data_IF_858769888139
#
_entry.id   IF_858769888139
#
_cell.length_a   1.000
_cell.length_b   1.000
_cell.length_c   1.000
_cell.angle_alpha   90.00
_cell.angle_beta   90.00
_cell.angle_gamma   90.00
#
_symmetry.space_group_name_H-M   'P 1'
#
loop_
_entity.id
_entity.type
_entity.pdbx_description
1 polymer ?
#
# COMPACT_ATOMS: atom_id res chain seq x y z
N UNK A 1 13.13 -23.03 -45.15
CA UNK A 1 12.50 -22.41 -44.09
C UNK A 1 12.54 -23.41 -42.92
N UNK A 2 13.02 -22.99 -41.65
CA UNK A 2 13.39 -24.12 -40.77
C UNK A 2 12.19 -24.60 -40.27
N UNK A 3 11.78 -25.54 -39.11
CA UNK A 3 10.42 -25.92 -38.73
C UNK A 3 10.66 -25.19 -37.59
N UNK A 4 11.16 -24.41 -37.05
CA UNK A 4 11.14 -23.58 -35.88
C UNK A 4 10.11 -22.27 -36.15
N UNK A 5 10.94 -21.98 -37.30
CA UNK A 5 10.34 -20.46 -38.07
C UNK A 5 9.01 -20.44 -38.42
N UNK A 6 8.20 -21.79 -38.87
CA UNK A 6 7.06 -22.15 -39.04
C UNK A 6 5.87 -22.35 -37.83
N UNK A 7 6.61 -23.20 -36.29
CA UNK A 7 5.64 -23.38 -35.85
C UNK A 7 5.50 -22.52 -35.32
N UNK A 8 6.60 -21.38 -35.22
CA UNK A 8 6.65 -19.81 -33.66
C UNK A 8 5.85 -18.85 -34.67
N UNK A 9 5.77 -18.93 -35.97
CA UNK A 9 4.75 -18.02 -36.81
C UNK A 9 3.02 -18.30 -36.65
N UNK A 10 3.06 -20.18 -36.67
CA UNK A 10 1.91 -20.42 -36.09
C UNK A 10 1.46 -20.52 -34.61
N UNK A 11 2.46 -20.62 -33.54
CA UNK A 11 2.28 -19.95 -32.12
C UNK A 11 1.84 -18.76 -32.14
N UNK A 12 2.44 -17.78 -32.67
CA UNK A 12 2.44 -16.51 -32.64
C UNK A 12 0.92 -15.83 -33.09
N UNK A 13 0.52 -16.41 -34.65
CA UNK A 13 -0.58 -16.03 -35.38
C UNK A 13 -1.72 -16.58 -34.34
N UNK A 14 -1.49 -18.11 -33.68
CA UNK A 14 -2.65 -18.46 -32.57
C UNK A 14 -3.19 -17.57 -31.50
N UNK A 15 -1.71 -17.01 -31.26
CA UNK A 15 -1.78 -16.39 -29.92
C UNK A 15 -2.25 -14.61 -30.45
N UNK A 16 -1.98 -13.84 -31.27
CA UNK A 16 -3.02 -13.15 -31.43
C UNK A 16 -4.25 -13.13 -32.06
N UNK A 17 -4.59 -14.53 -32.11
CA UNK A 17 -5.98 -14.72 -32.83
C UNK A 17 -7.15 -14.59 -31.18
N UNK A 18 -6.15 -15.04 -30.19
CA UNK A 18 -6.71 -14.57 -28.79
C UNK A 18 -6.17 -13.31 -28.59
N UNK A 19 -7.67 -12.47 -29.61
CA UNK A 19 -7.58 -11.26 -29.29
C UNK A 19 -8.08 -10.81 -27.32
N UNK A 20 -7.28 -10.45 -26.93
CA UNK A 20 -7.71 -10.59 -25.16
C UNK A 20 -8.81 -8.96 -25.16
N UNK A 21 -9.30 -9.38 -25.82
CA UNK A 21 -10.63 -8.20 -25.60
C UNK A 21 -11.49 -8.16 -24.58
N UNK A 22 -10.03 -8.45 -23.31
CA UNK A 22 -10.54 -8.15 -22.30
C UNK A 22 -11.13 -6.56 -21.75
N UNK A 23 -12.06 -6.54 -21.90
CA UNK A 23 -12.08 -4.70 -21.69
C UNK A 23 -11.23 -4.02 -20.52
N UNK A 24 -10.68 -3.05 -20.58
CA UNK A 24 -9.67 -2.53 -20.04
C UNK A 24 -10.38 -2.22 -18.39
N UNK A 25 -11.87 -2.06 -18.60
CA UNK A 25 -13.10 -1.41 -18.19
C UNK A 25 -13.84 -2.44 -16.75
N UNK A 26 -13.45 -2.71 -15.80
CA UNK A 26 -14.88 -3.55 -15.08
C UNK A 26 -16.03 -4.33 -15.61
N UNK A 27 -16.11 -5.15 -16.43
CA UNK A 27 -16.76 -6.21 -16.89
C UNK A 27 -17.29 -6.40 -15.36
N UNK A 28 -18.91 -6.33 -15.08
CA UNK A 28 -19.39 -6.62 -14.30
C UNK A 28 -19.53 -8.55 -13.80
N UNK A 29 -18.41 -9.27 -13.86
CA UNK A 29 -19.04 -10.47 -13.42
C UNK A 29 -20.25 -10.88 -13.00
N UNK A 30 -21.01 -11.87 -13.41
CA UNK A 30 -22.33 -12.29 -12.76
C UNK A 30 -21.71 -12.92 -11.62
N UNK A 31 -22.23 -12.75 -10.01
CA UNK A 31 -21.85 -13.37 -9.47
C UNK A 31 -22.77 -14.44 -9.16
N UNK A 32 -22.01 -15.89 -9.15
CA UNK A 32 -22.77 -16.71 -8.48
C UNK A 32 -23.27 -16.80 -7.07
N UNK A 33 -24.57 -17.52 -6.89
CA UNK A 33 -25.43 -17.45 -6.01
C UNK A 33 -24.82 -17.59 -5.05
N UNK A 34 -23.79 -18.69 -4.49
CA UNK A 34 -23.11 -19.20 -3.51
C UNK A 34 -22.38 -17.67 -3.13
N UNK A 35 -21.70 -17.24 -4.11
CA UNK A 35 -20.95 -15.66 -3.86
C UNK A 35 -21.80 -14.49 -3.65
N UNK A 36 -22.94 -14.55 -4.21
CA UNK A 36 -23.84 -13.39 -3.78
C UNK A 36 -24.52 -13.49 -2.01
N UNK A 37 -24.79 -14.56 -1.66
CA UNK A 37 -24.66 -15.27 0.05
C UNK A 37 -23.54 -14.82 0.47
N UNK A 38 -22.40 -15.25 0.14
CA UNK A 38 -20.76 -14.90 1.12
C UNK A 38 -21.29 -13.20 0.96
N UNK A 39 -21.33 -12.75 -0.25
CA UNK A 39 -21.09 -10.75 0.22
C UNK A 39 -22.03 -10.42 0.43
N UNK A 40 -23.11 -10.60 0.78
CA UNK A 40 -24.21 -10.36 1.61
C UNK A 40 -23.90 -10.67 3.09
N UNK A 41 -24.00 -11.98 3.49
CA UNK A 41 -23.62 -12.48 4.95
C UNK A 41 -23.15 -12.79 5.37
N UNK A 42 -21.51 -13.33 4.79
CA UNK A 42 -20.38 -13.42 5.58
C UNK A 42 -19.67 -12.20 5.49
N UNK A 43 -19.36 -11.62 4.13
CA UNK A 43 -18.60 -10.85 4.09
C UNK A 43 -19.02 -9.89 5.27
N UNK A 44 -20.34 -8.82 5.45
CA UNK A 44 -20.12 -8.14 6.98
C UNK A 44 -19.98 -8.13 8.15
N UNK A 45 -20.31 -9.28 8.04
CA UNK A 45 -20.37 -10.09 9.44
C UNK A 45 -18.41 -10.63 10.04
N UNK A 46 -17.95 -10.73 8.68
CA UNK A 46 -16.48 -11.13 8.99
C UNK A 46 -15.55 -9.44 8.99
N UNK A 47 -16.52 -8.01 8.49
CA UNK A 47 -15.83 -7.08 8.30
C UNK A 47 -16.04 -5.84 9.71
N UNK A 48 -17.21 -6.57 10.41
CA UNK A 48 -17.39 -6.42 11.82
C UNK A 48 -17.03 -6.79 13.02
N UNK A 49 -16.49 -8.30 12.91
CA UNK A 49 -16.27 -9.10 14.16
C UNK A 49 -14.94 -8.96 14.10
N UNK A 50 -14.25 -9.17 12.57
CA UNK A 50 -12.78 -9.69 12.35
C UNK A 50 -11.93 -8.12 12.06
N UNK A 51 -12.25 -8.16 10.52
CA UNK A 51 -11.36 -7.33 9.67
C UNK A 51 -11.35 -5.63 10.55
N UNK A 52 -12.39 -5.18 11.00
CA UNK A 52 -12.24 -3.53 11.84
C UNK A 52 -11.97 -3.34 12.69
N UNK A 53 -12.44 -4.55 13.98
CA UNK A 53 -11.48 -4.82 15.35
C UNK A 53 -9.91 -4.46 14.42
N UNK A 54 -9.59 -5.39 14.68
CA UNK A 54 -7.97 -5.57 13.65
C UNK A 54 -7.62 -4.79 12.98
N UNK A 55 -8.25 -4.04 12.25
CA UNK A 55 -7.45 -2.49 11.04
C UNK A 55 -7.29 -1.74 12.24
N UNK A 56 -8.34 -1.00 13.32
CA UNK A 56 -7.95 -0.62 14.33
C UNK A 56 -7.11 -1.09 15.28
N UNK A 57 -6.65 -1.86 15.72
CA UNK A 57 -6.00 -2.01 16.43
C UNK A 57 -4.56 -1.91 15.82
N UNK A 58 -4.37 -2.00 14.64
CA UNK A 58 -3.55 -2.00 13.66
C UNK A 58 -2.63 -0.18 13.21
N UNK A 59 -3.93 -0.01 13.13
CA UNK A 59 -3.72 1.40 12.84
C UNK A 59 -3.37 2.16 14.69
N UNK A 60 -3.93 2.04 15.61
CA UNK A 60 -3.65 2.13 16.61
C UNK A 60 -1.94 1.82 17.58
N UNK A 61 -1.75 1.10 17.06
CA UNK A 61 -0.51 0.16 17.02
C UNK A 61 0.54 0.84 16.08
N UNK A 62 0.42 1.27 14.93
CA UNK A 62 1.05 1.80 14.13
C UNK A 62 1.29 3.36 15.00
N UNK A 63 0.02 4.31 14.56
CA UNK A 63 0.17 5.27 15.29
C UNK A 63 1.24 5.50 16.44
N UNK A 64 1.25 4.46 17.56
CA UNK A 64 1.70 4.20 19.13
C UNK A 64 3.11 4.75 18.60
N UNK A 65 3.54 3.56 17.59
CA UNK A 65 4.97 3.29 17.00
C UNK A 65 5.52 4.86 16.76
N UNK A 66 4.77 5.11 15.67
CA UNK A 66 5.05 6.19 14.85
C UNK A 66 5.17 7.71 15.52
N UNK A 67 4.14 7.77 16.51
CA UNK A 67 4.43 8.93 17.58
C UNK A 67 5.47 8.87 18.52
N UNK A 68 5.40 7.62 19.41
CA UNK A 68 6.88 7.34 20.12
C UNK A 68 8.16 7.55 19.42
N UNK A 69 8.08 7.38 18.03
CA UNK A 69 9.58 7.69 17.26
C UNK A 69 9.58 9.56 16.60
N UNK A 70 8.55 9.99 16.74
CA UNK A 70 8.52 11.47 16.80
C UNK A 70 8.26 11.51 14.90
N UNK A 71 8.19 10.60 13.88
CA UNK A 71 8.14 10.22 13.08
C UNK A 71 6.47 10.74 12.39
N UNK A 72 6.29 10.57 11.43
CA UNK A 72 4.98 10.91 10.31
C UNK A 72 5.05 9.19 9.56
N UNK A 73 3.43 9.23 9.28
CA UNK A 73 3.37 7.98 8.45
C UNK A 73 4.27 7.56 7.20
N UNK A 74 4.13 8.69 6.33
CA UNK A 74 4.65 9.27 5.07
C UNK A 74 6.44 9.43 5.50
N UNK A 75 6.92 9.64 6.56
CA UNK A 75 8.85 9.34 6.82
C UNK A 75 8.95 7.32 6.75
N UNK A 76 7.89 6.98 7.46
CA UNK A 76 8.15 5.09 6.89
C UNK A 76 8.12 4.66 5.56
N UNK A 77 7.60 5.46 4.71
CA UNK A 77 7.85 5.32 2.92
C UNK A 77 9.28 5.01 2.49
N UNK A 78 9.16 3.54 1.89
CA UNK A 78 10.28 3.64 1.06
C UNK A 78 10.95 4.37 -0.19
N UNK A 79 12.20 5.49 0.16
CA UNK A 79 12.77 6.65 -0.49
C UNK A 79 13.38 5.41 -1.89
N UNK A 80 13.57 4.50 -1.86
CA UNK A 80 13.99 3.92 -3.11
C UNK A 80 12.75 3.35 -4.26
N UNK A 81 11.58 3.22 -3.97
CA UNK A 81 10.07 3.69 -4.98
C UNK A 81 10.07 4.32 -5.65
N UNK A 82 9.91 4.47 -6.79
CA UNK A 82 10.04 5.21 -7.58
C UNK A 82 8.64 6.06 -7.77
N UNK A 83 7.48 5.87 -7.09
CA UNK A 83 6.64 6.95 -6.94
C UNK A 83 6.73 7.74 -5.54
N UNK A 84 7.61 7.44 -4.51
CA UNK A 84 7.56 8.06 -3.13
C UNK A 84 9.24 9.03 -3.61
N UNK A 85 10.28 8.67 -4.36
CA UNK A 85 11.56 9.00 -4.69
C UNK A 85 11.00 10.79 -5.71
N UNK A 86 9.68 10.62 -6.82
CA UNK A 86 9.27 10.92 -7.55
C UNK A 86 8.64 12.30 -6.59
N UNK A 87 7.91 11.76 -5.67
CA UNK A 87 6.94 12.35 -4.48
C UNK A 87 7.94 13.62 -4.01
N UNK A 88 8.82 13.28 -3.38
CA UNK A 88 10.16 13.44 -2.78
C UNK A 88 11.18 14.84 -3.64
N UNK A 89 11.28 14.62 -4.67
CA UNK A 89 11.14 15.46 -5.49
C UNK A 89 10.54 16.73 -5.69
N UNK A 90 8.95 16.48 -5.53
CA UNK A 90 7.75 17.94 -5.83
C UNK A 90 7.80 18.94 -4.67
N UNK A 91 7.66 17.55 -3.40
CA UNK A 91 7.62 18.31 -2.79
C UNK A 91 8.60 19.88 -1.99
N UNK A 92 7.79 20.83 -1.58
CA UNK A 92 8.49 21.97 -1.07
C UNK A 92 10.06 21.49 -0.08
N UNK A 93 10.63 22.61 -0.56
CA UNK A 93 12.05 22.17 0.49
C UNK A 93 11.61 22.32 2.07
N UNK A 94 10.95 23.09 2.69
CA UNK A 94 10.65 23.54 3.78
C UNK A 94 9.53 21.80 4.40
N UNK A 95 9.27 21.43 3.67
CA UNK A 95 8.12 20.17 4.20
C UNK A 95 9.72 18.82 4.15
N UNK A 96 10.61 19.21 3.16
CA UNK A 96 11.55 18.11 2.57
C UNK A 96 12.57 18.00 3.73
N UNK A 97 12.56 19.08 4.64
CA UNK A 97 14.13 19.59 5.27
C UNK A 97 13.10 18.95 6.55
N UNK A 98 11.83 19.16 6.58
CA UNK A 98 11.00 18.77 8.63
C UNK A 98 11.05 17.54 8.28
N UNK A 99 10.66 16.93 7.27
CA UNK A 99 10.29 15.31 7.10
C UNK A 99 12.12 14.69 7.75
N UNK A 100 12.86 15.40 6.88
CA UNK A 100 14.65 14.87 7.16
C UNK A 100 14.91 14.89 8.82
N UNK A 101 14.56 16.14 9.45
CA UNK A 101 15.18 16.15 10.64
C UNK A 101 13.95 15.60 11.74
N UNK A 102 12.85 14.87 11.25
CA UNK A 102 12.26 13.72 12.16
C UNK A 102 12.44 12.34 12.16
N UNK A 103 12.71 12.17 10.62
CA UNK A 103 13.52 10.94 10.53
C UNK A 103 15.06 10.51 10.83
N UNK A 104 15.64 11.57 11.48
CA UNK A 104 17.21 11.47 12.19
C UNK A 104 16.66 11.91 13.72
N UNK A 105 15.52 12.30 13.89
CA UNK A 105 15.57 12.12 15.56
C UNK A 105 14.78 10.97 15.77
N UNK A 106 14.20 9.80 14.98
CA UNK A 106 13.34 8.52 14.90
C UNK A 106 14.75 7.81 14.86
N UNK A 107 15.55 8.03 14.44
CA UNK A 107 17.25 6.89 13.98
C UNK A 107 17.77 7.40 15.19
N UNK A 108 17.83 8.37 16.13
CA UNK A 108 18.58 8.44 17.20
C UNK A 108 17.92 7.74 18.51
N UNK A 109 16.76 7.90 18.77
CA UNK A 109 15.67 6.97 19.26
C UNK A 109 16.03 5.94 19.07
N UNK A 110 15.65 5.26 18.06
CA UNK A 110 16.02 3.73 17.96
C UNK A 110 17.27 3.28 17.77
N UNK A 111 18.40 3.84 17.39
CA UNK A 111 19.51 3.54 18.38
C UNK A 111 19.92 3.17 19.61
N UNK A 112 19.13 4.51 20.41
CA UNK A 112 18.92 4.49 21.77
C UNK A 112 18.30 3.29 22.44
N UNK A 113 17.17 2.82 21.42
CA UNK A 113 15.88 2.09 22.33
C UNK A 113 14.78 3.11 22.91
N UNK A 114 14.95 4.07 22.61
CA UNK A 114 14.42 5.16 23.14
C UNK A 114 12.84 5.73 22.86
N UNK A 115 11.69 6.37 23.22
CA UNK A 115 10.92 6.89 22.94
C UNK A 115 10.78 8.56 23.21
N UNK A 116 10.42 9.34 22.47
CA UNK A 116 10.03 10.69 22.81
C UNK A 116 9.01 10.52 24.20
N UNK A 117 9.53 11.55 24.97
CA UNK A 117 8.43 11.94 25.90
C UNK A 117 7.14 12.25 25.62
N UNK A 118 5.83 12.12 26.54
CA UNK A 118 4.67 11.95 25.98
C UNK A 118 3.99 12.85 25.57
N UNK A 119 4.25 13.70 26.02
CA UNK A 119 4.20 15.70 25.87
C UNK A 119 4.79 16.01 24.49
N UNK A 120 5.84 15.38 24.16
CA UNK A 120 6.07 15.75 22.47
C UNK A 120 5.71 14.63 21.42
N UNK A 121 4.59 13.79 21.98
CA UNK A 121 4.37 12.32 21.46
C UNK A 121 2.58 12.97 20.17
N UNK A 122 2.31 14.22 21.16
CA UNK A 122 1.02 14.87 20.53
C UNK A 122 0.95 15.38 19.07
N UNK A 123 1.46 14.18 18.27
CA UNK A 123 0.54 15.30 16.65
C UNK A 123 -0.41 15.46 16.96
N UNK A 124 -0.86 16.69 16.42
CA UNK A 124 -2.33 17.00 16.53
C UNK A 124 -3.16 16.58 15.07
N UNK A 125 -3.97 15.33 15.46
CA UNK A 125 -4.72 14.74 14.38
C UNK A 125 -5.76 15.66 14.25
N UNK A 126 -5.40 16.27 13.01
CA UNK A 126 -5.96 17.46 12.04
C UNK A 126 -6.83 16.04 11.48
#
# INVERSE_FOLDING_TARGET
MSFHRAFARVVCNYNKSIEGSVPWYQVKREKSPFQQVWDEVFTPVWFKLVKGPYERWEYNALVARYRGMGIMADDAMNDKDMIVERALDIIPEDIRIQRYRRMMRGAVLAGRKLHLPLELQNYDPM
#
